data_IF_403105193528
#
_entry.id   IF_403105193528
#
_cell.length_a   1.000
_cell.length_b   1.000
_cell.length_c   1.000
_cell.angle_alpha   90.00
_cell.angle_beta   90.00
_cell.angle_gamma   90.00
#
_symmetry.space_group_name_H-M   'P 1'
#
loop_
_entity.id
_entity.type
_entity.pdbx_description
1 polymer ?
#
# COMPACT_ATOMS: atom_id res chain seq x y z
N UNK A 1 6.92 -8.79 -17.61
CA UNK A 1 6.73 -9.94 -19.10
C UNK A 1 7.95 -10.15 -18.41
N UNK A 2 8.61 -11.56 -19.79
CA UNK A 2 9.54 -11.67 -19.77
C UNK A 2 10.77 -10.55 -20.30
N UNK A 3 11.75 -10.36 -20.02
CA UNK A 3 12.60 -9.75 -21.31
C UNK A 3 13.01 -10.21 -22.41
N UNK A 4 13.01 -9.78 -23.71
CA UNK A 4 13.19 -10.11 -24.57
C UNK A 4 14.40 -9.37 -25.29
N UNK A 5 16.13 -10.05 -25.17
CA UNK A 5 17.03 -8.82 -25.78
C UNK A 5 17.40 -9.03 -26.89
N UNK A 6 16.89 -9.64 -27.63
CA UNK A 6 17.09 -10.08 -29.60
C UNK A 6 15.89 -9.01 -29.79
N UNK A 7 14.49 -8.63 -29.31
CA UNK A 7 13.77 -7.85 -29.81
C UNK A 7 14.07 -5.71 -29.71
N UNK A 8 14.07 -5.42 -30.73
CA UNK A 8 14.29 -3.87 -30.52
C UNK A 8 13.17 -3.15 -30.02
N UNK A 9 12.74 -3.18 -28.92
CA UNK A 9 11.56 -2.54 -28.37
C UNK A 9 11.76 -1.35 -27.33
N UNK A 10 10.21 -0.59 -26.74
CA UNK A 10 10.32 -0.12 -25.35
C UNK A 10 10.07 -1.11 -24.53
N UNK A 11 10.82 -1.78 -24.29
CA UNK A 11 10.29 -2.65 -22.80
C UNK A 11 10.56 -1.95 -21.55
N UNK A 12 10.83 -0.89 -21.48
CA UNK A 12 11.08 -0.24 -20.53
C UNK A 12 10.34 0.92 -20.58
N UNK A 13 9.20 1.58 -19.38
CA UNK A 13 8.32 2.01 -19.21
C UNK A 13 8.10 3.02 -18.13
N UNK A 14 8.72 2.95 -16.66
CA UNK A 14 9.34 3.18 -16.09
C UNK A 14 10.57 3.59 -15.03
N UNK A 15 10.96 4.47 -14.90
CA UNK A 15 12.06 4.65 -14.21
C UNK A 15 12.44 5.48 -12.60
N UNK A 16 13.37 4.44 -12.01
CA UNK A 16 13.37 4.31 -10.33
C UNK A 16 14.71 4.60 -10.29
N UNK A 17 15.59 5.14 -9.07
CA UNK A 17 16.78 5.08 -8.54
C UNK A 17 17.74 3.64 -8.05
N UNK A 18 18.31 3.65 -8.23
CA UNK A 18 18.80 1.91 -8.03
C UNK A 18 20.03 2.62 -7.33
N UNK A 19 20.20 2.46 -6.23
CA UNK A 19 21.46 3.40 -5.07
C UNK A 19 21.80 2.39 -4.54
N UNK A 20 23.65 2.35 -4.43
CA UNK A 20 24.07 1.27 -3.42
C UNK A 20 24.17 1.85 -1.99
N UNK A 21 23.48 0.79 -1.01
CA UNK A 21 22.84 1.23 0.37
C UNK A 21 24.14 0.13 0.84
N UNK A 22 25.14 0.36 2.21
CA UNK A 22 25.41 -0.59 3.25
C UNK A 22 25.97 -1.43 2.10
N UNK A 23 26.57 -1.56 1.12
CA UNK A 23 27.01 -2.69 -0.04
C UNK A 23 25.77 -3.71 -0.95
N UNK A 24 24.51 -3.22 -0.47
CA UNK A 24 23.44 -3.88 -1.16
C UNK A 24 22.84 -2.96 -2.00
N UNK A 25 22.23 -3.22 -3.19
CA UNK A 25 21.41 -2.60 -4.03
C UNK A 25 19.70 -2.24 -3.69
N UNK A 26 19.93 -0.80 -3.24
CA UNK A 26 18.60 -0.58 -2.83
C UNK A 26 17.86 0.01 -4.05
N UNK A 27 16.73 0.02 -4.83
CA UNK A 27 15.47 0.46 -5.20
C UNK A 27 14.86 1.49 -4.86
N UNK A 28 14.35 2.92 -5.22
CA UNK A 28 13.32 3.54 -4.86
C UNK A 28 12.80 4.42 -5.80
N UNK A 29 11.45 4.47 -5.87
CA UNK A 29 10.54 4.89 -6.62
C UNK A 29 10.39 6.38 -6.15
N UNK A 30 10.57 7.54 -6.32
CA UNK A 30 10.44 9.10 -6.12
C UNK A 30 8.91 9.28 -6.33
N UNK A 31 8.02 8.21 -7.20
CA UNK A 31 7.01 8.63 -7.66
C UNK A 31 6.18 8.06 -6.65
N UNK A 32 5.96 7.34 -6.00
CA UNK A 32 5.64 6.67 -5.04
C UNK A 32 5.58 7.39 -3.68
N UNK A 33 4.94 8.56 -3.48
CA UNK A 33 4.41 9.25 -2.62
C UNK A 33 4.15 8.74 -0.63
N UNK A 34 3.31 7.60 -1.30
CA UNK A 34 2.33 6.74 0.09
C UNK A 34 3.06 5.70 0.26
N UNK A 35 4.51 5.53 0.19
CA UNK A 35 5.08 4.36 0.61
C UNK A 35 5.84 4.94 1.46
N UNK A 36 6.05 3.95 2.12
CA UNK A 36 7.30 3.81 3.78
C UNK A 36 8.70 4.13 2.84
N UNK A 37 9.77 4.50 3.53
CA UNK A 37 11.00 4.45 2.67
C UNK A 37 11.61 3.19 2.76
N UNK A 38 11.82 3.19 1.12
CA UNK A 38 12.66 1.14 0.69
C UNK A 38 11.46 0.36 0.68
N UNK A 39 10.07 1.00 0.59
CA UNK A 39 8.92 0.26 -0.22
C UNK A 39 8.80 0.76 -1.55
N UNK A 40 7.80 -0.20 -2.41
CA UNK A 40 8.07 -0.20 -3.91
C UNK A 40 6.56 -0.37 -4.15
N UNK A 41 5.58 0.32 -5.12
CA UNK A 41 4.50 -0.52 -5.77
C UNK A 41 4.77 -1.70 -6.35
N UNK A 42 3.98 -2.64 -6.08
CA UNK A 42 3.49 -3.98 -6.65
C UNK A 42 3.93 -3.97 -7.72
N UNK A 43 3.80 -2.62 -8.72
CA UNK A 43 3.64 -2.94 -10.49
C UNK A 43 5.33 -3.32 -10.19
N UNK A 44 6.56 -1.97 -9.48
CA UNK A 44 7.87 -2.34 -9.76
C UNK A 44 9.01 -3.68 -8.96
N UNK A 45 7.85 -4.37 -8.31
CA UNK A 45 8.32 -5.68 -7.78
C UNK A 45 8.29 -6.64 -8.66
N UNK A 46 9.67 -7.36 -8.61
CA UNK A 46 9.49 -9.04 -9.65
C UNK A 46 9.94 -8.63 -10.88
N UNK A 47 9.63 -6.66 -11.54
CA UNK A 47 10.07 -6.73 -12.71
C UNK A 47 11.41 -6.59 -13.10
N UNK A 48 11.42 -6.48 -14.46
CA UNK A 48 13.01 -6.85 -15.28
C UNK A 48 13.61 -4.98 -15.04
N UNK A 49 14.30 -5.35 -14.18
CA UNK A 49 15.58 -3.43 -14.21
C UNK A 49 16.86 -3.54 -15.19
N UNK A 50 17.36 -2.35 -15.75
CA UNK A 50 18.37 -2.47 -16.38
C UNK A 50 18.81 -1.37 -15.73
N UNK A 51 20.06 -1.89 -14.96
CA UNK A 51 20.80 -1.19 -13.74
C UNK A 51 21.92 -0.66 -14.30
N UNK A 52 22.54 0.59 -14.00
CA UNK A 52 23.50 1.11 -14.40
C UNK A 52 24.45 1.43 -13.85
N UNK A 53 25.80 0.39 -13.75
CA UNK A 53 26.96 0.21 -12.03
C UNK A 53 27.84 0.12 -13.01
N UNK A 54 29.01 1.66 -12.70
CA UNK A 54 30.12 2.11 -12.83
C UNK A 54 30.11 1.79 -15.15
N UNK A 55 29.16 2.76 -15.37
CA UNK A 55 28.91 2.75 -16.81
C UNK A 55 28.56 1.71 -17.28
N UNK A 56 28.35 0.57 -16.62
CA UNK A 56 27.85 -1.16 -17.14
C UNK A 56 26.17 -1.47 -16.71
N UNK A 57 25.77 -2.02 -17.77
CA UNK A 57 24.11 -2.38 -17.99
C UNK A 57 24.30 -3.45 -17.13
N UNK A 58 23.09 -3.87 -15.89
CA UNK A 58 23.15 -5.19 -15.25
C UNK A 58 21.67 -5.08 -15.49
N UNK A 59 21.11 -6.49 -15.96
CA UNK A 59 19.33 -6.79 -15.90
C UNK A 59 19.56 -7.75 -15.00
N UNK A 60 18.54 -7.22 -13.75
CA UNK A 60 18.18 -7.91 -12.59
C UNK A 60 16.44 -7.84 -12.69
N UNK A 61 16.36 -8.74 -11.91
CA UNK A 61 14.61 -8.15 -11.07
C UNK A 61 15.18 -7.70 -10.15
N UNK A 62 13.79 -6.35 -10.13
CA UNK A 62 13.64 -5.95 -8.44
C UNK A 62 13.28 -6.95 -7.09
N UNK A 63 13.83 -7.00 -6.17
CA UNK A 63 12.94 -8.03 -5.40
C UNK A 63 11.75 -7.83 -4.89
N UNK A 64 11.46 -8.57 -4.67
CA UNK A 64 9.48 -8.87 -3.86
C UNK A 64 9.80 -8.54 -2.56
N UNK A 65 8.98 -7.55 -1.92
CA UNK A 65 9.19 -7.38 -0.34
C UNK A 65 8.42 -8.79 0.34
N UNK A 66 8.61 -8.95 1.59
CA UNK A 66 8.19 -10.11 2.25
C UNK A 66 6.63 -9.59 2.54
N UNK A 67 6.12 -11.02 2.65
CA UNK A 67 4.72 -10.69 2.67
C UNK A 67 4.26 -10.06 4.32
N UNK A 68 5.19 -10.57 5.05
CA UNK A 68 4.94 -10.01 6.38
C UNK A 68 5.42 -8.37 6.47
N UNK A 69 5.83 -7.45 5.76
CA UNK A 69 5.47 -6.02 5.57
C UNK A 69 4.63 -5.98 5.08
N UNK A 70 3.49 -6.11 3.85
CA UNK A 70 2.40 -6.21 3.51
C UNK A 70 1.35 -7.17 4.44
N UNK A 71 0.56 -6.30 5.19
CA UNK A 71 -0.21 -6.90 5.60
C UNK A 71 -1.78 -5.96 5.98
N UNK A 72 -3.21 -6.55 6.11
CA UNK A 72 -3.85 -5.82 6.77
C UNK A 72 -4.86 -6.80 8.07
N UNK A 73 -4.54 -6.19 8.92
CA UNK A 73 -5.14 -7.04 10.12
C UNK A 73 -6.72 -6.38 10.61
N UNK A 74 -7.54 -7.40 10.84
CA UNK A 74 -8.95 -6.54 11.11
C UNK A 74 -9.57 -7.59 12.68
N UNK A 75 -9.12 -6.37 13.62
CA UNK A 75 -10.00 -6.75 15.06
C UNK A 75 -11.18 -6.11 14.95
N UNK A 76 -12.32 -6.98 15.32
CA UNK A 76 -13.75 -6.81 15.33
C UNK A 76 -14.43 -7.37 16.58
N UNK A 77 -14.73 -6.80 17.09
CA UNK A 77 -15.60 -7.19 18.44
C UNK A 77 -16.76 -6.76 18.62
N UNK A 78 -17.94 -7.90 18.70
CA UNK A 78 -19.49 -7.14 18.23
C UNK A 78 -19.84 -7.82 19.09
N UNK A 79 -21.34 -7.12 19.83
CA UNK A 79 -21.90 -7.20 20.16
C UNK A 79 -23.24 -7.42 19.88
N UNK A 80 -24.05 -8.81 20.15
CA UNK A 80 -25.49 -9.31 20.17
C UNK A 80 -26.29 -8.96 21.51
N UNK A 81 -27.38 -7.89 21.00
CA UNK A 81 -28.39 -7.96 21.97
C UNK A 81 -29.23 -9.06 21.60
N UNK A 82 -30.40 -8.96 22.65
CA UNK A 82 -31.87 -10.11 22.78
C UNK A 82 -32.23 -9.68 21.64
N UNK A 83 -32.97 -8.57 20.75
CA UNK A 83 -33.34 -7.95 19.97
C UNK A 83 -32.89 -8.41 18.60
N UNK A 84 -31.85 -8.92 18.29
CA UNK A 84 -30.96 -9.64 17.30
C UNK A 84 -29.82 -8.10 16.86
N UNK A 85 -30.40 -7.00 17.43
CA UNK A 85 -29.25 -6.20 16.89
C UNK A 85 -27.95 -6.02 17.10
N UNK A 86 -26.71 -6.07 16.47
CA UNK A 86 -25.55 -6.00 16.36
C UNK A 86 -24.62 -4.40 16.76
N UNK A 87 -24.21 -4.22 17.43
CA UNK A 87 -23.17 -3.24 17.76
C UNK A 87 -21.79 -3.53 17.45
N UNK A 88 -20.85 -2.76 16.78
CA UNK A 88 -19.58 -3.28 16.66
C UNK A 88 -18.65 -2.25 16.92
N UNK A 89 -17.55 -2.65 16.67
CA UNK A 89 -16.06 -1.85 16.67
C UNK A 89 -15.26 -2.65 16.27
N UNK A 90 -14.31 -2.23 15.14
CA UNK A 90 -13.74 -2.50 14.17
C UNK A 90 -12.30 -1.58 14.67
N UNK A 91 -11.04 -2.55 14.63
CA UNK A 91 -9.56 -2.05 14.66
C UNK A 91 -8.99 -2.80 13.15
N UNK A 92 -8.70 -1.59 12.35
CA UNK A 92 -8.07 -1.98 10.91
C UNK A 92 -6.67 -1.55 10.82
N UNK A 93 -5.70 -2.24 10.98
CA UNK A 93 -4.35 -2.14 10.46
C UNK A 93 -3.61 -2.48 9.55
N UNK A 94 -2.89 -1.58 8.82
CA UNK A 94 -2.18 -1.58 7.41
C UNK A 94 -0.78 -1.10 7.50
N UNK A 95 -0.14 -2.08 6.57
CA UNK A 95 0.92 -1.84 6.32
C UNK A 95 1.34 -2.01 5.04
N UNK A 96 2.31 -1.59 4.23
CA UNK A 96 2.93 -1.81 3.30
C UNK A 96 2.39 -1.12 1.77
N UNK A 97 1.86 -2.16 1.22
CA UNK A 97 0.77 -1.54 -0.27
C UNK A 97 -0.36 -1.45 0.14
N UNK A 98 -0.96 -2.11 1.34
CA UNK A 98 -2.30 -2.08 1.89
C UNK A 98 -2.05 -0.16 2.40
N UNK A 99 -0.91 0.30 3.40
CA UNK A 99 -1.07 1.18 3.82
C UNK A 99 -0.77 2.81 2.64
N UNK A 100 -0.47 2.11 1.97
CA UNK A 100 0.01 3.15 1.12
C UNK A 100 -1.51 3.00 -0.16
N UNK A 101 -2.22 2.36 -0.43
CA UNK A 101 -3.82 2.17 -0.94
C UNK A 101 -4.31 2.87 -0.18
N UNK A 102 -4.70 2.72 1.31
CA UNK A 102 -5.21 3.36 2.02
C UNK A 102 -5.28 5.16 2.33
N UNK A 103 -3.59 5.20 1.92
CA UNK A 103 -3.47 6.77 1.92
C UNK A 103 -3.40 7.53 0.44
N UNK A 104 -3.76 6.51 -0.02
CA UNK A 104 -3.84 7.18 -1.51
C UNK A 104 -5.35 7.70 -1.41
N UNK A 105 -6.34 7.01 -0.98
CA UNK A 105 -7.66 7.30 -1.02
C UNK A 105 -7.95 7.92 -0.12
N UNK A 106 -7.39 8.40 1.37
CA UNK A 106 -8.17 8.83 2.81
C UNK A 106 -7.74 10.66 2.91
N UNK A 107 -5.91 10.41 2.82
CA UNK A 107 -4.72 11.42 2.94
C UNK A 107 -5.04 12.49 2.74
N UNK A 108 -6.04 13.18 1.54
CA UNK A 108 -6.06 14.26 0.82
C UNK A 108 -7.70 14.70 0.98
N UNK A 109 -8.76 13.25 1.87
CA UNK A 109 -10.02 13.97 2.24
C UNK A 109 -10.22 14.42 3.27
N UNK A 110 -11.25 15.68 3.14
CA UNK A 110 -11.59 16.13 4.52
C UNK A 110 -12.86 15.23 5.20
N UNK A 111 -13.01 15.37 6.46
CA UNK A 111 -13.75 14.33 7.23
C UNK A 111 -14.84 13.75 7.02
N UNK A 112 -15.81 14.47 6.68
CA UNK A 112 -16.98 14.49 5.93
C UNK A 112 -16.67 12.91 4.75
N UNK A 113 -15.73 13.07 3.89
CA UNK A 113 -15.93 12.24 2.59
C UNK A 113 -14.92 11.20 3.27
N UNK A 114 -14.35 10.85 4.50
CA UNK A 114 -13.69 9.65 4.87
C UNK A 114 -14.99 9.11 5.67
N UNK A 115 -15.64 9.56 6.39
CA UNK A 115 -16.86 9.32 7.43
C UNK A 115 -18.06 9.14 5.53
N UNK A 116 -18.32 9.65 5.02
CA UNK A 116 -19.49 8.87 4.03
C UNK A 116 -18.63 7.45 2.90
N UNK A 117 -17.17 7.75 2.66
CA UNK A 117 -16.51 6.49 1.87
C UNK A 117 -16.21 5.50 3.19
N UNK A 118 -16.01 5.53 4.20
CA UNK A 118 -16.58 4.50 5.30
C UNK A 118 -17.51 4.27 5.43
N UNK A 119 -18.81 4.62 5.15
CA UNK A 119 -20.56 4.35 5.51
C UNK A 119 -21.00 3.59 4.19
N UNK A 120 -20.46 4.12 3.31
CA UNK A 120 -20.45 3.31 1.64
C UNK A 120 -19.81 1.92 1.79
N UNK A 121 -18.38 1.62 2.43
CA UNK A 121 -17.59 0.81 2.29
C UNK A 121 -18.49 -0.48 3.49
N UNK A 122 -18.74 0.03 4.67
CA UNK A 122 -19.70 -0.43 5.69
C UNK A 122 -21.06 -1.42 5.23
N UNK A 123 -21.74 0.10 4.44
CA UNK A 123 -23.21 -0.58 3.68
C UNK A 123 -22.85 -1.69 2.57
N UNK A 124 -21.96 -1.72 1.94
CA UNK A 124 -21.69 -3.23 1.06
C UNK A 124 -21.31 -4.12 1.58
N UNK A 125 -20.65 -4.37 2.84
CA UNK A 125 -20.66 -5.40 3.31
C UNK A 125 -21.35 -5.87 4.46
N UNK A 126 -22.71 -4.44 5.18
CA UNK A 126 -23.64 -4.97 6.06
C UNK A 126 -24.62 -4.10 5.72
N UNK A 127 -25.58 -4.13 4.84
CA UNK A 127 -26.77 -3.31 3.88
C UNK A 127 -27.73 -2.78 5.54
N UNK A 128 -27.82 -1.90 5.65
CA UNK A 128 -28.62 -1.19 6.69
C UNK A 128 -27.32 -0.48 8.04
N UNK A 129 -26.54 -1.19 7.77
CA UNK A 129 -25.79 -0.87 8.97
C UNK A 129 -25.14 0.95 8.83
N UNK A 130 -25.20 1.47 10.30
CA UNK A 130 -24.73 3.00 10.52
C UNK A 130 -23.38 3.00 11.03
N UNK A 131 -22.08 3.96 10.50
CA UNK A 131 -21.04 4.27 11.00
C UNK A 131 -21.84 5.37 12.33
N UNK A 132 -21.15 5.00 13.64
CA UNK A 132 -21.17 5.76 14.43
C UNK A 132 -20.13 6.28 14.95
N UNK A 133 -19.03 6.29 14.35
CA UNK A 133 -17.50 7.23 14.91
C UNK A 133 -16.49 6.48 13.74
N UNK A 134 -15.67 7.36 13.49
CA UNK A 134 -14.24 6.73 12.91
C UNK A 134 -13.32 7.74 12.92
N UNK A 135 -12.06 7.03 12.75
CA UNK A 135 -10.64 7.72 13.11
C UNK A 135 -9.75 7.18 12.24
N UNK A 136 -8.45 7.99 12.61
CA UNK A 136 -7.47 7.21 11.11
C UNK A 136 -5.78 7.73 12.61
N UNK A 137 -5.02 6.71 12.66
CA UNK A 137 -3.37 7.46 12.69
C UNK A 137 -3.30 8.54 11.54
N UNK A 138 -1.82 8.87 11.70
CA UNK A 138 -1.98 10.17 11.20
C UNK A 138 -1.07 9.56 9.58
N UNK A 139 -2.03 9.85 8.28
CA UNK A 139 -2.19 9.42 6.91
C UNK A 139 -0.61 10.12 6.92
N UNK A 140 0.15 11.13 7.12
CA UNK A 140 0.97 11.69 6.48
C UNK A 140 2.36 10.97 6.97
N UNK A 141 1.85 10.14 7.98
CA UNK A 141 3.15 9.20 8.40
C UNK A 141 3.65 8.44 8.39
N UNK A 142 4.53 8.29 7.04
CA UNK A 142 4.72 7.17 5.90
C UNK A 142 4.88 5.93 7.00
N UNK A 143 5.95 6.38 8.15
CA UNK A 143 6.98 5.63 9.03
C UNK A 143 6.20 4.24 9.94
N UNK A 144 4.71 4.80 9.79
CA UNK A 144 3.74 4.15 10.79
C UNK A 144 2.54 3.09 9.77
N UNK A 145 2.03 2.35 10.03
CA UNK A 145 1.23 1.76 10.07
C UNK A 145 -0.30 2.59 9.82
N UNK A 146 -1.53 2.13 8.75
CA UNK A 146 -2.36 2.76 9.12
C UNK A 146 -3.41 2.27 9.48
N UNK A 147 -3.49 3.06 10.48
CA UNK A 147 -5.13 2.64 11.50
C UNK A 147 -6.03 3.24 11.61
N UNK A 148 -7.31 2.60 11.23
CA UNK A 148 -8.46 3.22 11.17
C UNK A 148 -9.65 2.08 12.03
#
# INVERSE_FOLDING_TARGET
>A
GELDLDLPSFQFDHAIAAVSLHGELMFLDGTAENYIYGDLPAMDQDAWAMVLIDGKRKFMKIPVQPAEENQRIREIKLDLAKDGSIKGEALISQSGIFASYYRSIFKDLGEIKRGEAIQNSLSSSCPGSVLEEFSFSDLADLDVPVEQ
#
